data_IF_377285173348
#
_entry.id   IF_377285173348
#
_cell.length_a   1.000
_cell.length_b   1.000
_cell.length_c   1.000
_cell.angle_alpha   90.00
_cell.angle_beta   90.00
_cell.angle_gamma   90.00
#
_symmetry.space_group_name_H-M   'P 1'
#
loop_
_entity.id
_entity.type
_entity.pdbx_description
1 polymer ?
#
# COMPACT_ATOMS: atom_id res chain seq x y z
N UNK A 1 3.53 -0.28 -24.92
CA UNK A 1 3.83 0.61 -25.37
C UNK A 1 5.32 1.38 -25.07
N UNK A 2 6.04 1.46 -25.96
CA UNK A 2 7.37 2.20 -26.09
C UNK A 2 6.78 3.70 -25.83
N UNK A 3 7.30 4.76 -24.52
CA UNK A 3 6.85 5.75 -24.43
C UNK A 3 7.32 6.99 -25.34
N UNK A 4 6.81 7.35 -26.53
CA UNK A 4 7.18 8.14 -27.67
C UNK A 4 7.55 9.45 -27.07
N UNK A 5 8.47 10.14 -27.48
CA UNK A 5 9.52 11.29 -27.46
C UNK A 5 8.49 12.30 -26.27
N UNK A 6 7.20 12.55 -27.25
CA UNK A 6 6.29 13.62 -26.72
C UNK A 6 5.41 13.30 -25.10
N UNK A 7 5.73 11.98 -25.18
CA UNK A 7 4.68 11.60 -23.58
C UNK A 7 6.02 11.68 -22.44
N UNK A 8 7.03 11.31 -23.16
CA UNK A 8 8.37 11.61 -22.54
C UNK A 8 8.70 13.12 -22.10
N UNK A 9 8.45 13.79 -23.04
CA UNK A 9 9.11 15.04 -22.85
C UNK A 9 7.93 15.96 -22.08
N UNK A 10 6.55 16.13 -22.46
CA UNK A 10 5.72 16.13 -21.51
C UNK A 10 5.64 15.89 -19.72
N UNK A 11 5.50 14.76 -19.02
CA UNK A 11 5.86 14.00 -18.24
C UNK A 11 7.43 14.84 -17.00
N UNK A 12 8.37 15.31 -18.40
CA UNK A 12 9.81 15.80 -17.58
C UNK A 12 9.12 17.13 -17.23
N UNK A 13 8.30 18.12 -17.79
CA UNK A 13 8.10 19.36 -17.65
C UNK A 13 6.76 19.57 -16.26
N UNK A 14 6.04 18.38 -16.13
CA UNK A 14 4.97 18.18 -15.11
C UNK A 14 6.02 17.79 -14.03
N UNK A 15 6.88 17.94 -13.94
CA UNK A 15 8.18 17.56 -12.83
C UNK A 15 8.99 19.07 -12.45
N UNK A 16 9.62 19.83 -13.92
CA UNK A 16 10.05 21.22 -13.74
C UNK A 16 8.86 22.20 -13.26
N UNK A 17 7.90 21.77 -13.37
CA UNK A 17 6.68 22.94 -12.64
C UNK A 17 7.04 22.57 -10.74
N UNK A 18 7.68 21.22 -10.58
CA UNK A 18 7.69 21.32 -9.15
C UNK A 18 8.84 20.95 -8.48
N UNK A 19 10.14 21.01 -9.43
CA UNK A 19 11.18 21.36 -9.10
C UNK A 19 11.63 22.69 -8.61
N UNK A 20 9.94 23.52 -7.66
CA UNK A 20 10.23 24.33 -7.00
C UNK A 20 10.43 24.09 -5.30
N UNK A 21 10.27 22.44 -5.20
CA UNK A 21 9.92 22.26 -3.88
C UNK A 21 11.34 21.43 -3.92
N UNK A 22 12.30 21.23 -4.51
CA UNK A 22 14.04 21.10 -4.34
C UNK A 22 14.12 21.75 -4.18
N UNK A 23 15.49 22.47 -3.50
CA UNK A 23 16.59 23.06 -2.61
C UNK A 23 17.60 22.91 -3.44
N UNK A 24 17.93 21.73 -5.02
CA UNK A 24 18.43 21.56 -5.87
C UNK A 24 18.00 21.25 -7.20
N UNK A 25 18.32 22.74 -8.27
CA UNK A 25 18.15 22.78 -9.50
C UNK A 25 19.18 21.63 -10.32
N UNK A 26 20.07 20.71 -9.74
CA UNK A 26 20.81 19.72 -10.23
C UNK A 26 19.79 18.23 -10.42
N UNK A 27 18.85 18.59 -9.80
CA UNK A 27 18.36 17.04 -9.84
C UNK A 27 16.90 17.06 -10.39
N UNK A 28 16.21 16.69 -11.45
CA UNK A 28 15.37 16.13 -12.35
C UNK A 28 15.28 14.87 -12.56
N UNK A 29 13.53 14.59 -12.63
CA UNK A 29 13.24 13.35 -12.97
C UNK A 29 13.22 13.00 -14.14
N UNK A 30 13.84 13.92 -15.11
CA UNK A 30 14.74 13.28 -16.56
C UNK A 30 15.47 12.26 -16.51
N UNK A 31 16.38 12.67 -15.71
CA UNK A 31 17.77 12.27 -15.29
C UNK A 31 17.40 10.84 -14.19
N UNK A 32 16.67 10.75 -13.84
CA UNK A 32 15.99 9.98 -12.56
C UNK A 32 15.27 8.61 -13.45
N UNK A 33 14.47 8.63 -14.63
CA UNK A 33 14.06 7.88 -15.64
C UNK A 33 12.50 7.72 -15.38
N UNK A 34 12.07 8.53 -14.30
CA UNK A 34 10.96 8.68 -13.83
C UNK A 34 9.57 9.21 -14.62
N UNK A 35 9.90 9.56 -16.23
CA UNK A 35 9.02 9.37 -17.48
C UNK A 35 7.98 7.98 -17.92
N UNK A 36 9.84 6.85 -17.73
CA UNK A 36 9.27 5.57 -18.31
C UNK A 36 8.71 4.73 -17.29
N UNK A 37 8.70 5.18 -15.52
CA UNK A 37 8.25 4.26 -14.80
C UNK A 37 6.77 5.09 -14.98
N UNK A 38 6.26 6.07 -15.21
CA UNK A 38 5.39 6.33 -14.99
C UNK A 38 4.39 6.16 -16.51
N UNK A 39 5.10 5.55 -17.31
CA UNK A 39 4.22 5.03 -18.56
C UNK A 39 4.03 3.46 -18.37
N UNK A 40 5.19 2.96 -17.89
CA UNK A 40 4.93 1.42 -16.81
C UNK A 40 3.44 1.70 -16.06
N UNK A 41 3.48 2.54 -14.78
CA UNK A 41 2.50 2.51 -14.39
C UNK A 41 1.10 3.12 -14.88
N UNK A 42 0.99 3.55 -15.54
CA UNK A 42 -0.41 3.92 -16.55
C UNK A 42 -0.42 3.10 -17.39
N UNK A 43 0.35 2.08 -18.17
CA UNK A 43 0.52 0.78 -18.79
C UNK A 43 -0.43 -0.68 -18.57
N UNK A 44 0.09 -0.39 -16.93
CA UNK A 44 -0.33 -1.89 -16.51
C UNK A 44 -0.31 -2.51 -15.11
N UNK A 45 -0.03 -1.11 -14.59
CA UNK A 45 0.33 -1.01 -12.60
C UNK A 45 -1.25 -0.40 -11.98
N UNK A 46 -2.18 0.40 -12.71
CA UNK A 46 -3.28 0.43 -12.47
C UNK A 46 -4.64 0.53 -12.92
N UNK A 47 -5.55 -0.11 -11.88
CA UNK A 47 -6.79 -0.83 -12.78
C UNK A 47 -7.62 0.44 -12.10
N UNK A 48 -7.93 1.22 -13.21
CA UNK A 48 -9.22 2.37 -12.87
C UNK A 48 -9.47 2.61 -14.05
N UNK A 49 -11.11 2.57 -14.30
CA UNK A 49 -12.04 2.89 -15.44
C UNK A 49 -11.40 3.81 -16.57
N UNK A 50 -11.06 5.22 -15.89
CA UNK A 50 -10.64 6.15 -16.39
C UNK A 50 -9.25 6.24 -17.06
N UNK A 51 -8.67 5.21 -17.03
CA UNK A 51 -7.26 5.10 -17.68
C UNK A 51 -6.89 5.10 -18.93
N UNK A 52 -8.34 4.71 -19.68
CA UNK A 52 -7.84 4.86 -21.16
C UNK A 52 -8.00 6.64 -21.54
N UNK A 53 -8.37 7.42 -20.85
CA UNK A 53 -8.79 9.10 -20.77
C UNK A 53 -6.60 9.78 -20.68
N UNK A 54 -6.26 8.74 -20.10
CA UNK A 54 -5.04 9.35 -20.09
C UNK A 54 -4.09 9.05 -20.95
N UNK A 55 -4.31 7.77 -21.48
CA UNK A 55 -3.62 6.98 -22.75
C UNK A 55 -4.13 7.40 -23.78
N UNK A 56 -5.03 8.36 -24.10
CA UNK A 56 -5.86 8.75 -25.04
C UNK A 56 -5.37 10.38 -24.91
N UNK A 57 -4.96 11.01 -24.01
CA UNK A 57 -4.50 12.03 -23.85
C UNK A 57 -3.08 12.07 -24.04
N UNK A 58 -2.33 11.21 -24.01
CA UNK A 58 -0.58 10.99 -23.89
C UNK A 58 -0.87 10.97 -25.68
N UNK A 59 -1.62 9.67 -26.35
CA UNK A 59 -1.54 9.86 -27.95
C UNK A 59 -2.06 11.00 -28.03
N UNK A 60 -2.72 11.71 -28.15
CA UNK A 60 -3.08 13.13 -28.98
C UNK A 60 -1.89 14.11 -28.64
N UNK A 61 -1.36 14.26 -27.55
CA UNK A 61 0.01 15.00 -27.25
C UNK A 61 1.01 14.63 -27.97
N UNK A 62 0.98 13.45 -28.45
CA UNK A 62 2.30 12.65 -29.21
C UNK A 62 2.01 13.29 -30.91
N UNK A 63 0.52 13.63 -31.08
CA UNK A 63 0.40 14.21 -32.46
C UNK A 63 0.06 15.79 -32.48
N UNK A 64 0.51 16.27 -33.79
CA UNK A 64 0.64 18.02 -33.76
C UNK A 64 -1.04 18.77 -33.72
N UNK A 65 -2.03 17.91 -34.59
CA UNK A 65 -3.18 18.22 -33.96
C UNK A 65 -3.80 18.00 -32.85
N UNK A 66 -3.85 16.78 -31.80
CA UNK A 66 -3.87 16.38 -31.34
C UNK A 66 -3.08 17.43 -29.99
N UNK A 67 -2.28 17.75 -30.51
CA UNK A 67 -1.79 18.84 -29.16
C UNK A 67 -2.08 20.32 -28.90
N UNK A 68 -2.69 20.67 -30.16
CA UNK A 68 -3.69 21.66 -30.58
C UNK A 68 -5.07 21.64 -29.95
N UNK A 69 -5.61 20.50 -29.67
CA UNK A 69 -6.60 19.84 -29.66
C UNK A 69 -6.74 20.28 -27.97
N UNK A 70 -6.04 19.59 -27.18
CA UNK A 70 -5.57 19.55 -26.17
C UNK A 70 -4.89 20.91 -25.02
N UNK A 71 -4.18 21.98 -25.47
CA UNK A 71 -3.60 22.65 -25.14
C UNK A 71 -3.64 24.15 -26.20
N UNK A 72 -4.65 24.43 -26.79
CA UNK A 72 -5.07 25.15 -27.18
C UNK A 72 -4.17 25.97 -28.32
N UNK A 73 -4.46 27.64 -28.60
CA UNK A 73 -3.49 28.75 -28.97
C UNK A 73 -1.97 28.39 -29.07
N UNK A 74 -1.59 27.81 -27.47
CA UNK A 74 -0.14 28.45 -27.08
C UNK A 74 0.76 26.96 -27.50
N UNK A 75 -0.24 25.88 -27.96
CA UNK A 75 0.58 25.04 -28.62
C UNK A 75 1.27 25.33 -30.43
N UNK A 76 0.55 26.62 -30.82
CA UNK A 76 0.80 26.88 -31.70
C UNK A 76 2.92 27.53 -32.50
N UNK A 77 3.16 27.29 -33.56
CA UNK A 77 4.45 27.92 -33.64
C UNK A 77 4.44 29.14 -35.11
N UNK A 78 5.03 29.81 -34.94
CA UNK A 78 4.73 31.39 -36.24
C UNK A 78 5.62 30.24 -37.35
N UNK A 79 5.91 29.14 -37.59
CA UNK A 79 6.13 28.72 -38.83
C UNK A 79 5.56 27.43 -39.35
N UNK A 80 5.45 27.20 -40.95
CA UNK A 80 4.82 26.71 -41.19
C UNK A 80 5.68 25.41 -41.35
N UNK A 81 4.82 23.63 -40.97
CA UNK A 81 3.26 24.34 -40.47
C UNK A 81 3.09 24.33 -39.12
N UNK A 82 2.42 25.41 -38.52
CA UNK A 82 1.90 26.19 -37.87
C UNK A 82 1.79 25.28 -36.39
N UNK A 83 1.38 23.68 -36.66
CA UNK A 83 1.09 22.82 -35.45
C UNK A 83 2.47 22.13 -35.35
N UNK A 84 2.48 22.20 -34.01
CA UNK A 84 3.68 21.35 -33.45
C UNK A 84 3.16 20.22 -32.55
N UNK A 85 4.23 18.79 -32.31
CA UNK A 85 3.84 18.18 -31.06
C UNK A 85 4.41 19.34 -29.70
N UNK A 86 3.69 18.52 -28.42
CA UNK A 86 3.69 18.81 -27.14
C UNK A 86 5.21 18.95 -26.84
N UNK A 87 6.14 18.08 -27.40
CA UNK A 87 7.61 17.96 -27.14
C UNK A 87 8.18 19.40 -27.56
N UNK A 88 7.86 20.03 -28.98
CA UNK A 88 8.35 20.95 -29.54
C UNK A 88 8.17 22.38 -28.95
N UNK A 89 6.58 22.45 -27.92
CA UNK A 89 6.24 23.89 -27.77
C UNK A 89 7.86 24.41 -26.39
N UNK A 90 8.02 25.51 -26.89
CA UNK A 90 8.95 26.00 -25.60
C UNK A 90 8.62 25.90 -24.37
N UNK A 91 9.07 25.35 -23.09
CA UNK A 91 9.23 25.26 -21.74
C UNK A 91 8.23 26.04 -21.13
N UNK A 92 8.43 27.59 -21.37
CA UNK A 92 7.39 28.75 -20.27
C UNK A 92 6.05 28.33 -20.68
N UNK A 93 5.51 27.83 -22.38
CA UNK A 93 4.42 27.63 -22.55
C UNK A 93 4.06 26.38 -21.98
N UNK A 94 4.84 25.31 -22.34
CA UNK A 94 4.52 23.73 -21.31
C UNK A 94 3.89 23.91 -19.72
N UNK A 95 4.40 24.90 -19.31
CA UNK A 95 4.44 25.39 -18.44
C UNK A 95 2.84 26.14 -17.91
N UNK A 96 2.97 26.92 -18.76
CA UNK A 96 1.03 27.96 -18.77
C UNK A 96 0.11 26.61 -19.30
N UNK A 97 -0.02 25.89 -20.17
CA UNK A 97 -0.24 24.98 -21.13
C UNK A 97 -0.80 23.78 -19.34
N UNK A 98 0.13 23.43 -18.66
CA UNK A 98 -0.14 22.40 -17.56
C UNK A 98 -1.01 23.44 -16.56
N UNK A 99 -0.42 24.36 -16.12
CA UNK A 99 -1.32 25.44 -15.38
C UNK A 99 -2.51 25.87 -15.68
N UNK A 100 -3.23 25.88 -16.87
CA UNK A 100 -4.48 26.16 -17.56
C UNK A 100 -5.22 24.94 -17.63
N UNK A 101 -4.80 23.48 -17.51
CA UNK A 101 -5.23 22.41 -17.44
C UNK A 101 -5.47 22.20 -16.18
N UNK A 102 -4.57 22.60 -14.90
CA UNK A 102 -5.63 22.46 -13.57
C UNK A 102 -6.71 23.35 -13.37
N UNK A 103 -6.65 24.33 -13.42
CA UNK A 103 -8.32 25.37 -13.35
C UNK A 103 -9.01 25.53 -14.76
N UNK A 104 -8.76 24.31 -15.03
CA UNK A 104 -9.86 24.02 -16.62
C UNK A 104 -11.15 24.13 -16.25
N UNK A 105 -12.28 24.63 -17.09
CA UNK A 105 -13.69 24.25 -16.84
C UNK A 105 -14.07 23.06 -17.47
N UNK A 106 -13.12 22.38 -17.81
CA UNK A 106 -13.13 20.85 -18.44
C UNK A 106 -12.63 20.22 -17.29
N UNK A 107 -13.76 19.43 -16.80
CA UNK A 107 -13.50 18.44 -15.57
C UNK A 107 -12.21 17.20 -15.95
N UNK A 108 -12.16 16.87 -17.13
CA UNK A 108 -11.21 15.23 -17.73
C UNK A 108 -10.09 16.15 -17.57
N UNK A 109 -9.77 17.67 -17.86
CA UNK A 109 -7.95 17.88 -17.91
C UNK A 109 -7.67 18.52 -17.04
N UNK A 110 -8.61 18.45 -15.68
CA UNK A 110 -8.24 18.41 -14.31
C UNK A 110 -8.09 17.79 -13.85
N UNK A 111 -8.93 16.30 -13.69
CA UNK A 111 -8.43 14.69 -13.82
C UNK A 111 -7.04 14.34 -14.20
N UNK A 112 -7.10 14.83 -15.66
CA UNK A 112 -6.18 14.32 -16.50
C UNK A 112 -4.62 15.01 -15.30
N UNK A 113 -4.59 16.59 -15.34
CA UNK A 113 -3.46 17.18 -14.80
C UNK A 113 -3.29 16.41 -13.40
N UNK A 114 -4.30 16.13 -12.57
CA UNK A 114 -4.30 15.68 -11.09
C UNK A 114 -3.48 14.63 -11.19
N UNK A 115 -3.71 13.65 -12.16
CA UNK A 115 -3.54 12.41 -11.95
C UNK A 115 -1.70 12.20 -12.24
N UNK A 116 -1.91 13.32 -13.46
CA UNK A 116 0.04 13.15 -13.74
C UNK A 116 0.35 13.39 -12.71
N UNK A 117 0.23 14.82 -11.99
CA UNK A 117 0.69 15.20 -11.00
C UNK A 117 1.29 14.18 -9.91
N UNK A 118 0.38 13.43 -9.21
CA UNK A 118 0.06 12.89 -7.94
C UNK A 118 1.32 11.48 -8.67
N UNK A 119 1.15 10.94 -9.82
CA UNK A 119 1.66 9.74 -10.58
C UNK A 119 3.19 9.89 -10.45
N UNK A 120 3.51 11.45 -11.13
CA UNK A 120 4.86 11.91 -11.68
C UNK A 120 5.69 11.84 -10.22
N UNK A 121 5.50 13.05 -8.98
CA UNK A 121 5.22 13.16 -7.74
C UNK A 121 5.76 11.66 -6.81
N UNK A 122 4.74 11.17 -7.21
CA UNK A 122 5.03 9.71 -6.12
C UNK A 122 6.02 8.64 -6.57
N UNK A 123 5.99 8.29 -8.22
CA UNK A 123 7.22 7.53 -8.62
C UNK A 123 8.58 8.79 -8.05
N UNK A 124 8.84 9.79 -8.39
CA UNK A 124 9.71 10.19 -8.13
C UNK A 124 10.30 10.21 -6.75
N UNK A 125 9.82 10.22 -5.67
CA UNK A 125 9.96 10.25 -4.07
C UNK A 125 10.61 8.64 -4.01
N UNK A 126 9.49 7.71 -4.68
CA UNK A 126 9.52 6.61 -4.03
C UNK A 126 10.38 5.06 -5.02
N UNK A 127 10.80 5.67 -6.31
CA UNK A 127 11.94 4.69 -7.04
C UNK A 127 13.19 4.80 -6.74
N UNK A 128 13.65 3.81 -6.57
CA UNK A 128 15.17 3.65 -6.60
C UNK A 128 15.64 3.31 -7.52
N UNK A 129 16.99 3.15 -7.60
CA UNK A 129 18.03 2.44 -8.56
C UNK A 129 18.60 1.05 -7.94
N UNK A 130 19.35 0.64 -9.06
CA UNK A 130 20.08 -0.85 -8.52
C UNK A 130 20.34 -0.78 -7.29
N UNK A 131 21.00 0.35 -6.65
CA UNK A 131 21.56 0.45 -5.32
C UNK A 131 20.74 0.65 -4.05
N UNK A 132 20.00 0.75 -4.08
CA UNK A 132 18.46 1.35 -3.85
C UNK A 132 18.50 2.56 -2.80
N UNK A 133 19.45 3.51 -4.15
CA UNK A 133 19.06 5.06 -3.55
C UNK A 133 18.21 5.70 -4.33
N UNK A 134 17.72 6.47 -4.02
CA UNK A 134 16.42 7.73 -4.77
C UNK A 134 17.39 8.89 -4.97
N UNK A 135 17.39 9.92 -5.96
CA UNK A 135 17.88 11.08 -6.23
C UNK A 135 17.50 11.99 -5.21
N UNK A 136 16.58 12.26 -5.19
CA UNK A 136 15.62 13.14 -4.27
C UNK A 136 16.18 13.27 -2.71
N UNK A 137 16.50 12.19 -2.32
CA UNK A 137 16.55 11.85 -1.13
C UNK A 137 17.76 12.90 -1.05
N UNK A 138 18.70 13.37 -1.36
CA UNK A 138 20.27 13.92 -0.78
C UNK A 138 19.72 15.26 -0.98
N UNK A 139 18.82 15.85 -2.22
CA UNK A 139 17.92 17.17 -2.23
C UNK A 139 17.74 17.46 -1.01
N UNK A 140 16.87 16.67 -0.24
CA UNK A 140 15.92 16.89 0.75
C UNK A 140 16.13 16.69 2.00
N UNK A 141 17.22 16.38 2.25
CA UNK A 141 18.63 15.94 2.97
C UNK A 141 17.81 14.86 4.13
N UNK A 142 17.23 13.89 3.61
CA UNK A 142 16.38 12.61 3.56
C UNK A 142 18.03 11.09 3.48
N UNK A 143 18.43 11.12 4.70
CA UNK A 143 18.75 9.88 4.77
C UNK A 143 19.16 8.23 4.23
N UNK A 144 18.31 8.03 3.50
CA UNK A 144 17.67 7.21 3.14
C UNK A 144 17.34 6.15 4.28
N UNK A 145 16.80 4.73 4.13
CA UNK A 145 16.72 3.68 5.28
C UNK A 145 17.58 3.55 5.72
N UNK A 146 17.55 2.91 7.00
CA UNK A 146 18.77 2.56 8.48
C UNK A 146 19.39 1.07 7.43
N UNK A 147 20.85 1.51 7.44
CA UNK A 147 21.69 0.14 6.42
C UNK A 147 21.58 -0.67 7.57
N UNK A 148 21.34 -0.80 8.77
CA UNK A 148 21.38 -1.75 9.66
C UNK A 148 20.10 -3.23 9.34
N UNK A 149 18.81 -2.34 9.13
CA UNK A 149 18.03 -3.13 7.85
C UNK A 149 18.34 -3.88 6.98
N UNK A 150 18.97 -3.24 5.76
CA UNK A 150 19.12 -3.30 4.66
C UNK A 150 20.52 -4.91 4.75
N UNK A 151 21.36 -4.62 5.75
CA UNK A 151 21.81 -6.17 5.66
C UNK A 151 21.66 -7.41 6.06
N UNK A 152 20.03 -7.52 6.79
CA UNK A 152 19.93 -8.36 7.16
C UNK A 152 19.12 -9.58 5.84
N UNK A 153 19.62 -9.26 4.61
CA UNK A 153 19.16 -9.89 3.86
C UNK A 153 20.40 -10.62 3.22
N UNK A 154 21.43 -10.94 3.39
CA UNK A 154 22.65 -11.48 3.77
C UNK A 154 23.51 -12.45 4.35
N UNK A 155 22.75 -13.03 5.34
CA UNK A 155 23.18 -14.10 6.47
C UNK A 155 22.94 -15.64 5.42
N UNK A 156 24.21 -16.02 5.06
CA UNK A 156 24.51 -17.22 4.92
C UNK A 156 24.32 -18.35 5.33
N UNK A 157 23.34 -19.79 5.38
CA UNK A 157 23.06 -20.37 6.13
C UNK A 157 24.30 -21.38 6.32
N UNK A 158 24.68 -21.44 7.58
CA UNK A 158 25.31 -22.78 8.47
C UNK A 158 25.94 -23.08 9.68
N UNK A 159 24.80 -23.85 10.14
CA UNK A 159 24.77 -24.11 11.21
C UNK A 159 23.77 -25.15 12.41
N UNK A 160 23.78 -25.79 13.21
CA UNK A 160 23.35 -27.35 13.39
C UNK A 160 21.96 -27.01 13.77
N UNK A 161 21.24 -28.39 13.75
CA UNK A 161 19.62 -28.31 13.68
C UNK A 161 18.73 -27.87 14.69
N UNK A 162 19.39 -27.44 15.86
CA UNK A 162 18.58 -26.25 16.93
C UNK A 162 18.21 -25.42 16.63
N UNK A 163 19.85 -24.47 15.90
CA UNK A 163 19.93 -23.26 15.63
C UNK A 163 19.24 -23.00 14.22
N UNK A 164 18.47 -23.72 13.64
CA UNK A 164 17.99 -23.55 11.85
C UNK A 164 16.02 -23.46 12.40
N UNK A 165 15.93 -23.77 13.65
CA UNK A 165 14.23 -23.43 13.47
C UNK A 165 14.36 -22.26 14.08
N UNK A 166 15.02 -21.40 15.01
CA UNK A 166 15.10 -20.30 15.38
C UNK A 166 15.59 -19.27 14.05
N UNK A 167 16.76 -19.86 13.54
CA UNK A 167 16.94 -18.61 12.28
C UNK A 167 15.64 -18.93 10.83
N UNK A 168 15.25 -19.76 10.67
CA UNK A 168 14.28 -19.70 9.69
C UNK A 168 13.05 -19.08 10.21
N UNK A 169 12.60 -19.21 11.59
CA UNK A 169 11.37 -18.50 12.49
C UNK A 169 11.56 -16.96 11.87
N UNK A 170 13.21 -16.82 12.14
CA UNK A 170 13.54 -15.31 12.24
C UNK A 170 13.76 -14.96 10.58
N UNK A 171 13.95 -15.88 9.51
CA UNK A 171 13.79 -15.46 8.42
C UNK A 171 12.50 -15.47 7.27
N UNK A 172 12.00 -16.54 7.29
CA UNK A 172 10.71 -17.11 7.11
C UNK A 172 9.63 -16.14 7.96
N UNK A 173 9.55 -15.85 8.90
CA UNK A 173 8.96 -15.19 10.12
C UNK A 173 7.82 -16.70 10.39
N UNK A 174 6.78 -16.55 11.33
CA UNK A 174 6.65 -17.84 12.00
C UNK A 174 5.55 -18.24 11.27
N UNK A 175 4.57 -17.11 10.39
CA UNK A 175 3.74 -17.72 9.95
C UNK A 175 4.04 -18.88 8.65
N UNK A 176 5.02 -19.25 8.24
CA UNK A 176 5.33 -19.65 7.41
C UNK A 176 5.32 -21.05 6.72
N UNK A 177 5.54 -21.90 8.33
CA UNK A 177 5.22 -23.37 7.99
C UNK A 177 3.85 -23.13 7.45
N UNK A 178 3.07 -22.53 7.75
CA UNK A 178 1.35 -22.74 7.66
C UNK A 178 0.90 -21.89 6.14
N UNK A 179 2.12 -20.99 5.49
CA UNK A 179 1.48 -20.40 4.12
C UNK A 179 1.42 -21.72 3.51
N UNK A 180 -0.02 -21.54 2.42
CA UNK A 180 0.43 -22.23 0.97
C UNK A 180 -0.21 -21.22 -0.09
N UNK A 181 1.23 -21.46 -1.07
CA UNK A 181 0.90 -20.24 -2.16
C UNK A 181 0.46 -21.05 -3.19
N UNK A 182 -0.68 -20.37 -3.64
CA UNK A 182 -1.79 -21.31 -4.83
C UNK A 182 -1.30 -20.64 -6.15
N UNK A 183 -0.16 -19.42 -6.56
CA UNK A 183 0.18 -19.80 -7.38
C UNK A 183 1.47 -20.69 -7.77
N UNK A 184 1.80 -21.98 -6.96
CA UNK A 184 2.80 -22.84 -7.37
C UNK A 184 1.44 -23.78 -7.70
N UNK A 185 2.98 -25.09 -7.83
CA UNK A 185 1.74 -25.93 -8.52
C UNK A 185 0.64 -26.82 -7.07
N UNK A 186 -0.52 -27.21 -8.28
CA UNK A 186 -1.85 -27.86 -7.25
C UNK A 186 -0.99 -28.60 -5.69
N UNK A 187 -0.53 -29.72 -6.85
CA UNK A 187 0.13 -31.10 -6.18
C UNK A 187 1.06 -30.69 -4.91
N UNK A 188 1.21 -29.59 -4.73
CA UNK A 188 1.90 -28.99 -3.26
C UNK A 188 1.35 -28.81 -2.95
N UNK A 189 1.01 -27.75 -3.50
CA UNK A 189 -0.59 -27.11 -1.90
C UNK A 189 -1.50 -27.78 -1.36
N UNK A 190 -1.96 -29.30 -2.37
CA UNK A 190 -2.18 -30.51 -1.53
C UNK A 190 -1.93 -31.18 -0.70
N UNK A 191 -0.62 -31.04 -0.85
CA UNK A 191 0.37 -31.71 -0.15
C UNK A 191 0.78 -31.24 1.15
N UNK A 192 1.03 -29.83 0.94
CA UNK A 192 1.14 -29.61 2.26
C UNK A 192 -0.01 -29.12 3.03
N UNK A 193 -1.49 -29.31 2.63
CA UNK A 193 -2.54 -29.51 3.02
C UNK A 193 -2.67 -30.41 3.99
N UNK A 194 -2.29 -31.40 3.29
CA UNK A 194 -2.68 -32.79 3.85
C UNK A 194 -1.28 -32.90 4.86
N UNK A 195 -0.33 -32.38 4.58
CA UNK A 195 0.17 -32.90 5.90
C UNK A 195 0.21 -31.98 6.83
N UNK A 196 -0.53 -30.67 6.91
CA UNK A 196 -1.10 -30.21 8.03
C UNK A 196 -2.19 -30.71 8.36
N UNK A 197 -2.74 -31.97 8.08
CA UNK A 197 -3.59 -32.74 9.10
C UNK A 197 -5.27 -32.12 7.93
N UNK A 198 -5.26 -31.48 7.13
CA UNK A 198 -6.57 -31.28 6.70
C UNK A 198 -7.05 -31.92 5.35
N UNK A 199 -7.79 -32.98 5.72
CA UNK A 199 -8.85 -33.80 4.73
C UNK A 199 -9.05 -32.84 3.40
N UNK A 200 -8.41 -33.40 2.42
CA UNK A 200 -8.55 -33.07 0.79
C UNK A 200 -9.02 -33.86 0.03
N UNK A 201 -10.32 -33.54 -1.18
CA UNK A 201 -10.62 -34.59 -1.93
C UNK A 201 -10.51 -33.97 -3.46
N UNK A 202 -10.22 -34.45 -4.44
CA UNK A 202 -10.52 -33.68 -6.24
C UNK A 202 -11.91 -34.59 -6.52
N UNK A 203 -12.92 -33.53 -7.53
CA UNK A 203 -14.11 -34.00 -7.74
C UNK A 203 -13.75 -34.93 -8.73
N UNK A 204 -14.24 -36.20 -8.66
CA UNK A 204 -13.84 -37.13 -10.16
C UNK A 204 -14.91 -36.66 -11.13
N UNK A 205 -14.55 -36.37 -12.31
CA UNK A 205 -15.25 -36.15 -13.41
C UNK A 205 -16.66 -36.59 -13.62
N UNK A 206 -17.52 -37.41 -12.49
CA UNK A 206 -18.53 -38.26 -12.58
C UNK A 206 -19.85 -37.80 -11.62
N UNK A 207 -20.82 -37.18 -12.28
CA UNK A 207 -21.88 -36.86 -11.76
C UNK A 207 -22.09 -35.53 -10.58
N UNK A 208 -22.80 -34.23 -11.09
CA UNK A 208 -23.92 -34.08 -10.58
C UNK A 208 -24.26 -32.25 -11.32
N UNK A 209 -25.13 -31.95 -12.11
CA UNK A 209 -25.41 -31.37 -12.86
C UNK A 209 -25.98 -29.54 -11.95
N UNK A 210 -25.91 -29.96 -10.41
CA UNK A 210 -26.25 -28.80 -9.53
C UNK A 210 -25.55 -27.66 -8.77
N UNK A 211 -24.20 -27.71 -9.42
CA UNK A 211 -23.34 -26.47 -9.04
C UNK A 211 -22.52 -25.58 -10.26
N UNK A 212 -22.73 -24.26 -10.73
CA UNK A 212 -22.04 -24.03 -11.53
C UNK A 212 -20.53 -23.97 -11.27
N UNK A 213 -20.15 -24.49 -10.03
CA UNK A 213 -18.68 -24.52 -9.57
C UNK A 213 -17.96 -25.70 -10.38
N UNK A 214 -16.85 -25.70 -10.80
CA UNK A 214 -16.34 -26.90 -11.00
C UNK A 214 -14.78 -26.68 -10.23
N UNK A 215 -14.42 -26.74 -8.85
CA UNK A 215 -13.84 -26.86 -7.96
C UNK A 215 -12.68 -27.54 -8.65
N UNK A 216 -11.26 -27.30 -8.15
CA UNK A 216 -10.10 -27.74 -8.41
C UNK A 216 -10.15 -29.08 -7.60
N UNK A 217 -10.45 -28.58 -6.52
CA UNK A 217 -10.40 -29.32 -4.87
C UNK A 217 -10.95 -28.96 -4.04
N UNK A 218 -11.51 -30.45 -3.15
CA UNK A 218 -12.21 -29.28 -1.70
C UNK A 218 -10.93 -29.55 -0.78
N UNK A 219 -11.11 -28.78 0.53
CA UNK A 219 -10.73 -29.20 1.55
C UNK A 219 -12.17 -28.81 3.04
N UNK A 220 -11.61 -30.08 3.57
CA UNK A 220 -12.48 -30.12 4.98
C UNK A 220 -11.74 -29.31 5.92
N UNK A 221 -12.48 -28.11 6.73
CA UNK A 221 -12.52 -27.78 8.09
C UNK A 221 -13.33 -27.31 8.75
N UNK A 222 -13.16 -27.18 9.84
CA UNK A 222 -14.04 -26.32 10.86
C UNK A 222 -14.26 -25.24 10.71
N UNK A 223 -13.75 -24.44 10.39
CA UNK A 223 -14.02 -22.61 9.82
C UNK A 223 -13.28 -22.13 8.42
N UNK A 224 -14.10 -21.73 7.66
CA UNK A 224 -12.99 -20.50 6.82
C UNK A 224 -12.79 -18.93 7.18
N UNK A 225 -11.97 -18.41 7.20
CA UNK A 225 -11.49 -16.99 7.49
C UNK A 225 -11.17 -16.30 6.18
N UNK A 226 -12.11 -15.53 5.72
CA UNK A 226 -11.57 -15.01 4.18
C UNK A 226 -10.79 -13.40 4.75
N UNK A 227 -9.75 -13.34 4.26
CA UNK A 227 -9.35 -11.81 5.18
C UNK A 227 -8.41 -11.90 6.36
N UNK A 228 -7.02 -11.89 6.20
CA UNK A 228 -6.41 -12.13 7.44
C UNK A 228 -5.87 -10.98 8.47
N UNK A 229 -6.86 -9.87 8.12
CA UNK A 229 -6.46 -8.41 8.64
C UNK A 229 -7.06 -8.29 9.95
N UNK A 230 -6.90 -7.32 10.85
CA UNK A 230 -7.24 -7.14 11.90
C UNK A 230 -8.59 -7.70 12.87
N UNK A 231 -9.31 -7.97 12.27
CA UNK A 231 -10.76 -9.08 12.45
C UNK A 231 -10.71 -10.28 12.20
N UNK A 232 -10.30 -10.89 10.80
CA UNK A 232 -10.01 -12.09 10.88
C UNK A 232 -9.11 -12.89 11.56
N UNK A 233 -7.65 -12.33 11.84
CA UNK A 233 -6.84 -12.47 12.59
C UNK A 233 -7.04 -12.81 13.99
N UNK A 234 -7.67 -12.08 14.57
CA UNK A 234 -8.48 -12.57 15.89
C UNK A 234 -9.73 -13.36 15.85
N UNK A 235 -10.15 -13.79 14.94
CA UNK A 235 -10.99 -14.61 14.62
C UNK A 235 -10.64 -16.37 14.63
N UNK A 236 -9.54 -16.44 13.40
CA UNK A 236 -8.82 -17.21 12.95
C UNK A 236 -8.00 -17.80 14.21
N UNK A 237 -6.92 -16.80 14.96
CA UNK A 237 -6.71 -17.46 16.17
C UNK A 237 -7.05 -17.65 17.74
N UNK A 238 -8.48 -17.07 17.54
CA UNK A 238 -9.60 -17.88 18.87
C UNK A 238 -9.73 -19.00 18.25
N UNK A 239 -10.90 -19.22 16.96
CA UNK A 239 -10.87 -20.23 16.80
C UNK A 239 -10.25 -22.04 17.32
N UNK A 240 -8.54 -21.47 16.33
CA UNK A 240 -7.10 -22.24 16.25
C UNK A 240 -7.35 -22.36 17.85
N UNK A 241 -6.84 -21.59 18.70
CA UNK A 241 -6.08 -21.98 20.21
C UNK A 241 -7.92 -22.58 20.63
N UNK A 242 -8.97 -22.56 20.11
CA UNK A 242 -10.13 -23.88 20.85
C UNK A 242 -9.85 -25.01 19.92
N UNK A 243 -9.10 -25.42 19.49
CA UNK A 243 -8.72 -26.24 18.86
C UNK A 243 -9.47 -27.01 17.42
N UNK A 244 -10.39 -25.59 17.18
CA UNK A 244 -10.45 -25.91 15.28
C UNK A 244 -9.86 -25.96 14.36
N UNK A 245 -10.07 -26.42 13.18
CA UNK A 245 -9.01 -26.51 12.16
C UNK A 245 -10.07 -25.40 10.94
N UNK A 246 -8.87 -24.26 11.40
CA UNK A 246 -9.51 -23.02 10.20
C UNK A 246 -8.30 -22.86 9.10
N UNK A 247 -9.32 -22.69 7.93
CA UNK A 247 -8.47 -22.39 6.94
C UNK A 247 -8.65 -20.37 7.18
N UNK A 248 -7.28 -19.93 6.63
CA UNK A 248 -7.35 -18.87 6.27
C UNK A 248 -7.35 -18.43 4.50
N UNK A 249 -7.68 -17.69 4.09
CA UNK A 249 -8.05 -16.99 2.81
C UNK A 249 -7.54 -15.71 2.84
N UNK A 250 -6.24 -15.54 2.10
CA UNK A 250 -5.57 -14.37 1.75
C UNK A 250 -5.38 -13.45 0.63
N UNK A 251 -5.74 -12.25 0.36
CA UNK A 251 -5.55 -12.53 -1.27
C UNK A 251 -4.18 -11.78 -1.40
N UNK A 252 -3.33 -10.96 -0.36
CA UNK A 252 -1.65 -10.77 -0.47
C UNK A 252 -1.29 -11.43 -0.35
N UNK A 253 0.07 -11.31 0.11
CA UNK A 253 1.70 -12.05 -0.40
C UNK A 253 1.92 -11.87 1.32
N UNK A 254 2.69 -13.04 2.16
CA UNK A 254 3.07 -12.85 3.12
C UNK A 254 4.17 -12.30 3.21
N UNK A 255 4.86 -11.25 4.03
CA UNK A 255 6.19 -10.88 4.29
C UNK A 255 6.23 -10.96 5.34
N UNK A 256 7.31 -11.75 5.72
CA UNK A 256 8.48 -11.70 6.83
C UNK A 256 9.06 -10.21 7.46
N UNK A 257 9.21 -9.82 8.62
CA UNK A 257 9.56 -9.04 9.26
C UNK A 257 11.04 -8.25 8.11
N UNK A 258 11.85 -9.63 8.27
CA UNK A 258 12.94 -9.39 7.73
C UNK A 258 12.92 -8.90 6.10
N UNK A 259 12.38 -9.21 5.92
CA UNK A 259 11.74 -9.15 4.00
C UNK A 259 11.39 -7.99 3.66
N UNK A 260 11.19 -7.50 4.81
CA UNK A 260 10.14 -5.98 4.23
C UNK A 260 11.38 -4.91 4.04
N UNK A 261 10.98 -4.15 3.11
CA UNK A 261 11.83 -3.35 1.91
C UNK A 261 12.19 -2.32 2.91
N UNK A 262 11.22 -1.89 3.35
CA UNK A 262 11.07 -0.35 4.21
C UNK A 262 11.28 0.75 3.10
N UNK A 263 10.94 0.05 2.01
CA UNK A 263 11.17 1.54 0.42
C UNK A 263 9.69 1.50 0.13
N UNK A 264 9.33 3.11 0.49
CA UNK A 264 7.98 2.81 0.30
C UNK A 264 7.49 2.52 -1.34
N UNK A 265 7.91 3.12 -2.26
CA UNK A 265 7.83 1.99 -3.30
C UNK A 265 7.77 0.50 -3.53
N UNK A 266 8.18 0.52 -3.14
CA UNK A 266 7.99 -1.43 -2.86
C UNK A 266 7.22 -1.92 -1.92
N UNK A 267 6.79 -1.24 -1.00
CA UNK A 267 5.72 -1.33 0.00
C UNK A 267 4.31 -1.19 -0.58
N UNK A 268 4.48 -0.21 -1.17
CA UNK A 268 3.01 -0.34 -1.94
C UNK A 268 2.92 -0.98 -2.97
N UNK A 269 3.29 -1.18 -3.92
CA UNK A 269 3.83 -2.78 -4.85
C UNK A 269 3.21 -3.94 -4.35
N UNK A 270 4.00 -4.54 -2.91
CA UNK A 270 3.84 -5.26 -2.57
C UNK A 270 2.82 -5.76 -1.79
N UNK A 271 2.37 -4.66 -1.07
CA UNK A 271 1.89 -4.77 0.22
C UNK A 271 0.33 -3.84 0.41
N UNK A 272 -0.02 -3.36 -0.93
CA UNK A 272 -1.52 -2.22 -0.84
C UNK A 272 -2.12 -2.84 -1.74
N UNK A 273 -3.34 -2.42 -1.95
CA UNK A 273 -4.37 -3.12 -2.57
C UNK A 273 -4.23 -1.54 -3.68
N UNK A 274 -4.04 -2.81 -4.94
CA UNK A 274 -4.27 -1.71 -6.40
C UNK A 274 -2.73 -0.63 -6.40
N UNK A 275 -1.91 -1.16 -5.70
CA UNK A 275 -0.42 -0.33 -5.63
C UNK A 275 -0.74 0.98 -4.36
N UNK A 276 -1.68 0.97 -3.90
CA UNK A 276 -1.89 2.08 -2.73
C UNK A 276 -2.69 3.01 -3.41
N UNK A 277 -3.36 3.11 -5.18
CA UNK A 277 -4.10 3.84 -6.04
C UNK A 277 -5.25 3.29 -6.01
N UNK A 278 -5.89 2.97 -5.01
CA UNK A 278 -7.42 2.58 -5.23
C UNK A 278 -8.00 3.78 -4.70
N UNK A 279 -8.55 4.58 -6.57
CA UNK A 279 -9.20 5.94 -6.52
C UNK A 279 -10.38 5.98 -6.26
N UNK A 280 -11.39 6.63 -6.57
CA UNK A 280 -12.76 7.44 -6.78
C UNK A 280 -12.71 7.24 -8.18
N UNK A 281 -14.01 7.24 -9.25
CA UNK A 281 -13.78 7.82 -10.45
C UNK A 281 -12.93 9.15 -10.78
N UNK A 282 -13.81 10.23 -9.72
CA UNK A 282 -13.17 11.43 -10.04
C UNK A 282 -11.74 11.96 -9.49
N UNK A 283 -11.12 10.89 -8.99
CA UNK A 283 -10.09 11.44 -8.26
C UNK A 283 -10.01 12.22 -7.07
N UNK A 284 -11.07 11.84 -6.26
CA UNK A 284 -11.45 12.94 -4.95
C UNK A 284 -11.08 12.39 -3.56
N UNK A 285 -11.13 10.98 -3.76
CA UNK A 285 -11.13 9.95 -2.40
C UNK A 285 -9.74 9.53 -2.79
N UNK A 286 -8.75 9.15 -2.43
CA UNK A 286 -7.78 7.74 -2.41
C UNK A 286 -8.21 7.15 -1.54
N UNK A 287 -8.45 6.04 -1.43
CA UNK A 287 -8.50 4.52 -0.82
C UNK A 287 -7.14 4.07 -0.68
N UNK A 288 -6.48 3.86 0.78
CA UNK A 288 -5.22 3.02 1.24
C UNK A 288 -5.79 1.40 2.01
N UNK A 289 -5.78 0.23 1.50
CA UNK A 289 -5.76 -0.91 1.88
C UNK A 289 -4.96 -1.46 1.74
N UNK A 290 -4.04 -2.68 3.12
CA UNK A 290 -3.61 -3.66 2.66
C UNK A 290 -4.21 -4.60 1.85
N UNK A 291 -2.99 -4.95 1.27
CA UNK A 291 -2.80 -6.56 0.40
C UNK A 291 -1.96 -7.70 0.51
N UNK A 292 -2.02 -7.79 2.12
CA UNK A 292 -0.61 -8.61 2.40
C UNK A 292 -1.38 -9.28 4.00
N UNK A 293 -0.97 -10.09 3.97
CA UNK A 293 -1.54 -10.91 5.88
C UNK A 293 -1.05 -9.93 6.82
N UNK A 294 -2.19 -9.92 7.27
CA UNK A 294 -2.72 -9.12 8.54
C UNK A 294 -3.08 -7.91 8.03
N UNK A 295 -3.36 -7.56 6.93
CA UNK A 295 -4.11 -6.23 6.33
C UNK A 295 -3.98 -5.26 6.41
N UNK A 296 -4.94 -4.05 6.95
CA UNK A 296 -4.78 -2.90 7.08
C UNK A 296 -3.67 -3.01 8.23
N UNK A 297 -3.96 -3.83 9.39
CA UNK A 297 -2.73 -3.77 10.54
C UNK A 297 -1.59 -4.18 10.29
N UNK A 298 -1.67 -4.13 9.33
CA UNK A 298 0.23 -4.75 8.61
C UNK A 298 1.14 -3.51 8.33
N UNK A 299 0.02 -2.74 7.46
CA UNK A 299 0.55 -0.71 6.88
C UNK A 299 0.21 0.03 7.49
N UNK A 300 -0.88 -0.02 8.58
CA UNK A 300 -0.77 0.71 9.75
C UNK A 300 -0.24 1.63 10.19
N UNK A 301 -0.27 3.16 10.83
CA UNK A 301 0.51 3.50 11.96
C UNK A 301 0.54 3.09 13.67
N UNK A 302 -0.64 1.93 13.57
CA UNK A 302 -0.22 1.34 14.95
C UNK A 302 -0.57 2.15 16.29
N UNK A 303 -1.89 3.38 15.79
CA UNK A 303 -2.47 4.19 17.16
C UNK A 303 -3.33 3.42 17.26
N UNK A 304 -4.03 3.10 18.62
CA UNK A 304 -4.62 2.24 19.28
C UNK A 304 -5.71 2.63 20.25
N UNK A 305 -6.85 3.42 19.31
CA UNK A 305 -7.59 4.44 20.42
C UNK A 305 -8.49 3.11 21.06
N UNK A 306 -8.92 3.28 22.18
CA UNK A 306 -10.14 2.82 22.28
C UNK A 306 -11.59 3.75 22.03
N UNK A 307 -12.84 2.73 22.11
CA UNK A 307 -13.75 3.28 21.61
C UNK A 307 -14.52 4.60 22.32
N UNK A 308 -14.50 6.03 21.60
CA UNK A 308 -14.99 6.96 22.59
C UNK A 308 -16.79 6.42 23.36
N UNK A 309 -16.49 6.69 24.65
CA UNK A 309 -18.31 6.46 25.17
C UNK A 309 -19.20 7.05 24.37
N UNK A 310 -19.12 8.00 23.76
CA UNK A 310 -20.56 8.47 23.12
C UNK A 310 -20.77 7.68 22.05
N UNK A 311 -19.90 6.76 21.34
CA UNK A 311 -20.03 6.40 19.85
C UNK A 311 -20.45 4.93 20.71
N UNK A 312 -19.94 4.41 21.48
CA UNK A 312 -20.31 2.97 22.27
C UNK A 312 -22.01 3.59 22.42
N UNK A 313 -22.55 4.18 23.12
CA UNK A 313 -23.52 4.92 23.68
C UNK A 313 -24.49 4.73 22.50
N UNK A 314 -24.25 5.34 21.42
CA UNK A 314 -24.31 5.50 19.63
C UNK A 314 -24.81 4.17 19.41
N UNK A 315 -23.93 3.34 19.27
CA UNK A 315 -24.34 2.18 18.73
C UNK A 315 -25.36 1.18 19.27
N UNK A 316 -25.12 0.95 20.52
CA UNK A 316 -26.24 0.43 21.44
C UNK A 316 -27.78 0.96 21.83
N UNK A 317 -27.64 2.23 22.15
CA UNK A 317 -29.18 3.01 22.27
C UNK A 317 -30.09 3.07 21.20
N UNK A 318 -28.68 3.53 20.22
CA UNK A 318 -29.64 4.60 18.71
C UNK A 318 -29.99 3.56 17.37
N UNK A 319 -28.91 2.32 17.50
CA UNK A 319 -29.20 1.50 16.51
C UNK A 319 -29.34 0.42 17.49
N UNK A 320 -29.30 -0.22 18.54
CA UNK A 320 -30.08 -1.22 19.30
C UNK A 320 -28.99 -2.63 18.97
N UNK A 321 -27.12 -2.33 18.90
CA UNK A 321 -26.71 -2.80 18.96
C UNK A 321 -26.08 -3.40 20.38
N UNK A 322 -27.21 -4.10 21.55
CA UNK A 322 -26.68 -4.03 22.63
C UNK A 322 -25.08 -4.61 23.11
N UNK A 323 -24.73 -5.19 22.53
CA UNK A 323 -23.35 -5.71 22.20
C UNK A 323 -22.22 -4.51 22.73
N UNK A 324 -22.07 -3.97 22.39
CA UNK A 324 -21.52 -2.94 22.33
C UNK A 324 -21.75 -1.70 23.83
N UNK A 325 -22.94 -1.73 24.30
CA UNK A 325 -22.99 -1.45 25.57
C UNK A 325 -22.83 -2.45 26.66
N UNK A 326 -22.49 -3.78 26.32
CA UNK A 326 -22.02 -4.90 26.83
C UNK A 326 -20.79 -5.07 28.10
N UNK A 327 -20.86 -5.15 28.86
CA UNK A 327 -19.26 -5.93 29.83
C UNK A 327 -18.43 -6.77 28.60
N UNK A 328 -18.58 -7.54 28.03
CA UNK A 328 -18.50 -8.30 27.33
C UNK A 328 -17.65 -7.69 26.37
N UNK A 329 -18.03 -6.42 25.43
CA UNK A 329 -16.85 -5.78 24.24
C UNK A 329 -16.07 -5.11 25.33
N UNK A 330 -16.07 -4.74 26.50
CA UNK A 330 -15.52 -3.92 27.14
C UNK A 330 -13.80 -5.21 27.54
N UNK A 331 -14.43 -6.60 28.15
CA UNK A 331 -13.28 -7.36 28.67
C UNK A 331 -12.54 -7.98 26.97
N UNK A 332 -13.28 -7.70 25.57
CA UNK A 332 -12.78 -8.15 24.66
C UNK A 332 -11.92 -6.68 23.88
N UNK A 333 -12.57 -6.19 24.36
CA UNK A 333 -10.84 -4.63 24.34
C UNK A 333 -9.78 -4.66 24.92
N UNK A 334 -10.44 -5.44 26.39
CA UNK A 334 -8.98 -5.21 27.82
C UNK A 334 -8.29 -6.06 26.73
N UNK A 335 -8.51 -7.72 26.71
CA UNK A 335 -7.72 -8.92 26.05
C UNK A 335 -7.21 -8.43 25.05
N UNK A 336 -7.58 -7.60 24.02
CA UNK A 336 -6.81 -7.61 22.97
C UNK A 336 -5.90 -6.08 22.88
N UNK A 337 -5.81 -5.25 23.86
CA UNK A 337 -4.99 -4.01 24.17
C UNK A 337 -4.26 -4.68 24.70
N UNK A 338 -3.99 -5.50 25.69
CA UNK A 338 -3.44 -6.54 26.24
C UNK A 338 -2.49 -7.12 25.67
N UNK A 339 -3.02 -7.88 25.17
CA UNK A 339 -2.42 -8.96 23.92
C UNK A 339 -1.46 -7.95 22.83
N UNK A 340 -2.13 -6.74 22.42
CA UNK A 340 -1.37 -5.73 21.58
C UNK A 340 -0.39 -5.21 21.91
N UNK A 341 -0.06 -5.22 23.25
CA UNK A 341 0.97 -4.46 24.46
C UNK A 341 0.87 -2.94 24.40
N UNK A 342 -0.63 -2.02 24.04
CA UNK A 342 -0.65 -0.79 23.82
C UNK A 342 -0.31 0.02 25.14
N UNK A 343 0.17 1.09 24.84
CA UNK A 343 0.60 1.55 25.99
C UNK A 343 0.29 3.06 26.08
N UNK A 344 -0.28 3.73 27.35
CA UNK A 344 -0.62 5.04 27.47
C UNK A 344 0.53 5.83 27.53
N UNK A 345 1.87 5.64 28.35
CA UNK A 345 2.67 6.36 28.29
C UNK A 345 3.67 7.09 27.43
N UNK A 346 4.10 7.90 27.24
CA UNK A 346 5.00 8.66 25.75
C UNK A 346 6.57 8.50 27.00
N UNK A 347 7.49 8.02 26.66
CA UNK A 347 8.88 8.34 27.70
C UNK A 347 9.47 9.43 26.65
N UNK A 348 9.13 9.29 25.60
CA UNK A 348 10.00 10.14 24.82
C UNK A 348 8.88 10.83 23.58
N UNK A 349 8.75 12.32 23.83
CA UNK A 349 8.24 13.06 22.47
C UNK A 349 8.86 13.84 21.34
N UNK A 350 8.50 13.77 20.34
CA UNK A 350 9.26 14.12 19.46
C UNK A 350 8.80 15.99 19.53
N UNK A 351 9.74 16.47 18.90
CA UNK A 351 10.11 17.93 19.01
C UNK A 351 8.38 18.51 18.91
N UNK A 352 8.40 17.94 17.37
CA UNK A 352 7.00 18.32 16.92
C UNK A 352 5.58 18.51 17.25
N UNK A 353 5.46 17.26 17.77
CA UNK A 353 4.76 16.81 18.88
C UNK A 353 4.72 17.94 20.39
N UNK A 354 5.86 18.09 21.07
CA UNK A 354 5.87 18.66 22.11
C UNK A 354 5.48 20.11 21.75
N UNK A 355 5.78 21.14 20.79
CA UNK A 355 5.22 22.15 20.71
C UNK A 355 3.36 21.99 20.11
N UNK A 356 3.25 21.33 19.51
CA UNK A 356 1.91 21.08 19.28
C UNK A 356 0.70 21.12 20.48
N UNK A 357 1.61 19.84 21.39
CA UNK A 357 1.00 19.88 22.49
C UNK A 357 1.36 21.21 23.76
N UNK A 358 2.13 21.78 23.52
CA UNK A 358 2.42 23.00 24.35
C UNK A 358 1.33 24.26 23.67
N UNK A 359 1.29 24.02 22.93
CA UNK A 359 0.11 25.02 21.99
C UNK A 359 -1.24 24.75 22.18
N UNK A 360 -1.92 23.43 22.19
CA UNK A 360 -2.59 23.29 22.47
C UNK A 360 -3.30 23.40 24.59
N UNK A 361 -2.15 23.20 24.84
CA UNK A 361 -2.00 23.82 26.56
C UNK A 361 -2.29 25.11 26.77
N UNK A 362 -1.72 26.01 26.35
CA UNK A 362 -1.50 27.48 26.02
C UNK A 362 -2.72 28.40 25.78
N UNK A 363 -3.55 27.47 24.74
CA UNK A 363 -4.84 27.75 24.41
C UNK A 363 -6.00 27.02 25.05
N UNK A 364 -5.62 26.50 25.90
CA UNK A 364 -6.77 25.91 26.90
C UNK A 364 -7.19 24.27 26.64
N UNK A 365 -6.89 23.87 25.39
CA UNK A 365 -7.57 22.99 24.40
C UNK A 365 -7.03 21.41 25.48
N UNK A 366 -7.91 20.59 25.91
CA UNK A 366 -7.45 19.13 26.48
C UNK A 366 -6.68 18.45 25.96
N UNK A 367 -5.12 17.72 26.35
CA UNK A 367 -4.55 16.61 25.34
C UNK A 367 -4.40 15.92 26.16
N UNK A 368 -4.69 14.97 25.45
CA UNK A 368 -4.58 13.10 26.18
C UNK A 368 -3.46 12.80 24.70
N UNK A 369 -2.35 12.09 25.34
CA UNK A 369 -1.08 11.40 25.12
C UNK A 369 -1.76 10.11 24.13
N UNK A 370 -2.67 10.08 22.77
CA UNK A 370 -2.89 8.63 22.26
C UNK A 370 -1.99 7.52 22.77
N UNK A 371 -3.03 6.58 23.02
CA UNK A 371 -2.10 4.95 23.03
C UNK A 371 -1.42 4.76 21.89
N UNK A 372 -0.13 4.34 22.17
CA UNK A 372 0.05 3.64 21.21
C UNK A 372 0.82 2.00 21.32
N UNK A 373 0.72 1.13 20.31
CA UNK A 373 1.36 -0.01 20.48
C UNK A 373 3.15 0.24 21.04
N UNK A 374 4.00 0.23 21.74
CA UNK A 374 5.37 0.49 21.46
C UNK A 374 6.05 -0.07 20.63
N UNK A 375 6.83 0.36 20.07
CA UNK A 375 7.43 -0.15 18.92
C UNK A 375 8.12 -2.24 19.21
N UNK A 376 8.61 -1.79 20.99
CA UNK A 376 8.83 -2.60 21.36
C UNK A 376 8.03 -4.61 21.79
N UNK A 377 6.43 -4.03 21.83
CA UNK A 377 5.64 -5.03 21.70
C UNK A 377 4.90 -5.35 20.58
N UNK A 378 5.07 -4.53 19.06
CA UNK A 378 5.20 -5.26 17.81
C UNK A 378 5.87 -6.64 17.63
N UNK A 379 6.77 -6.24 18.68
CA UNK A 379 7.51 -7.89 18.84
C UNK A 379 7.22 -8.69 19.54
N UNK A 380 6.33 -8.64 20.32
CA UNK A 380 5.84 -9.46 20.82
C UNK A 380 4.20 -10.53 20.55
N UNK A 381 3.57 -9.17 20.10
CA UNK A 381 2.25 -9.47 19.12
C UNK A 381 2.59 -11.00 18.20
N UNK A 382 3.73 -10.53 17.58
CA UNK A 382 4.15 -11.36 17.05
C UNK A 382 4.74 -12.88 17.39
N UNK A 383 5.65 -13.06 18.71
CA UNK A 383 5.44 -13.88 19.37
C UNK A 383 4.84 -15.05 19.89
N UNK A 384 3.33 -14.09 20.08
CA UNK A 384 2.68 -14.84 21.22
C UNK A 384 1.53 -15.39 20.19
N UNK A 385 0.94 -14.62 19.28
CA UNK A 385 0.03 -15.38 18.44
C UNK A 385 0.61 -17.02 17.56
N UNK A 386 1.71 -17.36 18.07
CA UNK A 386 3.00 -18.60 17.83
C UNK A 386 2.78 -19.45 18.74
N UNK A 387 2.85 -19.38 19.96
CA UNK A 387 3.04 -20.61 21.13
C UNK A 387 2.00 -21.88 21.40
N UNK A 388 1.19 -21.74 19.69
CA UNK A 388 0.41 -23.00 19.48
C UNK A 388 -0.34 -23.05 18.22
N UNK A 389 0.75 -22.69 17.54
CA UNK A 389 0.10 -23.31 15.95
C UNK A 389 1.24 -24.02 15.77
#
# INVERSE_FOLDING_TARGET
>A
MRANGSAECFMRHLVALHSLLLCDPSVNASMAGTPHHVAEFIGGKIEHPKMYLARLAMGLLSTRLGTFVLCGRKSLCPNFPYFQTFSKVPSEEREQILRSWSISNFLLLRILFTGLKMFTLLLFFTQVNEKGENLSWKAIGYCGPDPGCAKTRTLKTSGPQDSQQKEDDALFGPLYKGIINLSQSREEALHKLQSLGFPVSTPHSRSTPLMSLNPSFIVKCDAVVVGSGSGGGVVAGVLANAGHKVLVLEKGSYLARKNLSLLEGEALDQMYLGNGMLVTDNLDVLLVAGSTVGGGSTINWSASIRTPPHVLREWSEKYELELFGSKVYQQALDVVCHKMGVQSEVELEGFNNMILRKGCENLGYPVDCPMQCSFRSLLRLVRFWLQRW
#
